data_IF_749704981840
#
_entry.id   IF_749704981840
#
_cell.length_a   1.000
_cell.length_b   1.000
_cell.length_c   1.000
_cell.angle_alpha   90.00
_cell.angle_beta   90.00
_cell.angle_gamma   90.00
#
_symmetry.space_group_name_H-M   'P 1'
#
loop_
_entity.id
_entity.type
_entity.pdbx_description
1 polymer ?
#
# COMPACT_ATOMS: atom_id res chain seq x y z
N UNK A 1 -4.42 -7.83 -7.65
CA UNK A 1 -5.05 -8.87 -8.36
C UNK A 1 -5.84 -9.31 -8.17
N UNK A 2 -7.40 -9.20 -8.40
CA UNK A 2 -8.24 -10.31 -8.04
C UNK A 2 -8.03 -11.72 -8.91
N UNK A 3 -8.18 -12.54 -8.28
CA UNK A 3 -8.12 -14.05 -8.97
C UNK A 3 -8.91 -14.88 -8.51
N UNK A 4 -9.63 -15.62 -9.16
CA UNK A 4 -10.66 -17.30 -9.15
C UNK A 4 -10.23 -17.80 -9.66
N UNK A 5 -9.36 -19.35 -9.57
CA UNK A 5 -8.60 -20.42 -10.08
C UNK A 5 -9.55 -20.77 -10.92
N UNK A 6 -11.08 -20.71 -11.01
CA UNK A 6 -12.09 -21.60 -11.32
C UNK A 6 -12.92 -21.15 -12.70
N UNK A 7 -13.21 -19.90 -12.68
CA UNK A 7 -13.67 -19.19 -13.68
C UNK A 7 -12.98 -17.73 -14.18
N UNK A 8 -13.49 -17.67 -15.78
CA UNK A 8 -13.48 -16.58 -16.68
C UNK A 8 -13.93 -15.45 -15.94
N UNK A 9 -14.58 -15.02 -15.19
CA UNK A 9 -15.03 -14.24 -14.56
C UNK A 9 -14.87 -13.99 -12.77
N UNK A 10 -13.29 -13.47 -12.72
CA UNK A 10 -13.07 -13.48 -11.49
C UNK A 10 -13.54 -12.35 -10.42
N UNK A 11 -14.37 -10.94 -11.19
CA UNK A 11 -14.52 -9.65 -10.91
C UNK A 11 -15.90 -9.99 -10.51
N UNK A 12 -16.82 -11.10 -10.60
CA UNK A 12 -18.10 -11.10 -10.03
C UNK A 12 -18.14 -12.76 -8.96
N UNK A 13 -17.23 -13.53 -9.54
CA UNK A 13 -17.03 -14.57 -8.71
C UNK A 13 -16.04 -14.75 -7.73
N UNK A 14 -15.47 -14.24 -6.98
CA UNK A 14 -14.27 -14.32 -6.13
C UNK A 14 -15.15 -13.70 -4.72
N UNK A 15 -15.21 -14.88 -3.86
CA UNK A 15 -15.92 -14.43 -2.75
C UNK A 15 -15.25 -13.48 -1.79
N UNK A 16 -15.32 -12.83 -0.88
CA UNK A 16 -14.68 -12.17 0.38
C UNK A 16 -14.10 -13.36 1.60
N UNK A 17 -12.95 -13.89 1.70
CA UNK A 17 -12.14 -14.04 3.26
C UNK A 17 -11.91 -12.93 4.00
N UNK A 18 -11.70 -13.55 5.23
CA UNK A 18 -11.49 -12.37 6.23
C UNK A 18 -9.74 -13.10 6.42
N UNK A 19 -9.43 -12.09 6.35
CA UNK A 19 -7.39 -12.15 6.15
C UNK A 19 -7.08 -11.49 7.62
N UNK A 20 -6.25 -12.60 7.82
CA UNK A 20 -5.91 -11.90 9.30
C UNK A 20 -4.12 -11.21 9.17
N UNK A 21 -4.01 -9.95 9.07
CA UNK A 21 -2.83 -9.54 9.31
C UNK A 21 -2.22 -9.52 10.79
N UNK A 22 -0.80 -9.91 10.60
CA UNK A 22 -0.36 -10.00 11.70
C UNK A 22 1.31 -9.17 11.72
N UNK A 23 1.88 -8.22 12.21
CA UNK A 23 3.03 -8.19 12.74
C UNK A 23 3.06 -8.27 13.97
N UNK A 24 4.91 -8.56 14.18
CA UNK A 24 4.99 -9.38 15.65
C UNK A 24 6.27 -8.02 15.89
N UNK A 25 6.28 -6.89 17.02
CA UNK A 25 7.34 -6.37 17.32
C UNK A 25 7.61 -6.69 19.13
N UNK A 26 8.85 -6.06 19.72
CA UNK A 26 9.16 -6.19 20.99
C UNK A 26 8.04 -5.29 22.03
N UNK A 27 7.81 -4.41 21.04
CA UNK A 27 7.24 -2.93 21.73
C UNK A 27 6.47 -2.47 20.90
N UNK A 28 5.41 -1.54 21.48
CA UNK A 28 4.23 -0.84 20.89
C UNK A 28 4.96 0.48 19.75
N UNK A 29 4.99 0.94 18.82
CA UNK A 29 5.23 2.37 18.42
C UNK A 29 4.19 3.16 18.72
N UNK A 30 4.83 3.61 19.21
CA UNK A 30 4.06 5.42 20.35
C UNK A 30 4.33 6.75 18.87
N UNK A 31 3.59 7.88 19.29
CA UNK A 31 2.92 8.94 18.26
C UNK A 31 2.60 8.55 17.06
N UNK A 32 1.79 7.27 16.94
CA UNK A 32 1.24 7.00 15.12
C UNK A 32 0.13 5.95 15.78
N UNK A 33 -0.45 5.53 14.30
CA UNK A 33 -0.88 4.38 14.34
C UNK A 33 -0.14 3.62 13.23
N UNK A 34 -0.29 1.80 13.39
CA UNK A 34 0.11 0.92 12.11
C UNK A 34 -0.77 0.86 11.52
N UNK A 35 -0.57 0.58 9.68
CA UNK A 35 -1.77 0.32 8.98
C UNK A 35 -0.82 -0.67 8.01
N UNK A 36 -2.09 -1.48 7.33
CA UNK A 36 -1.70 -2.33 6.27
C UNK A 36 -1.63 -1.65 5.33
N UNK A 37 -0.99 -1.23 4.48
CA UNK A 37 -1.15 -0.32 3.29
C UNK A 37 -0.71 -0.88 2.13
N UNK A 38 -1.03 -0.01 1.21
CA UNK A 38 -0.91 -0.79 -0.38
C UNK A 38 -1.61 -0.46 -1.54
N UNK A 39 -2.60 -1.26 -2.67
CA UNK A 39 -3.17 -0.53 -3.66
C UNK A 39 -4.53 -1.24 -2.98
N UNK A 40 -4.86 -2.20 -1.75
CA UNK A 40 -5.83 -2.78 -1.35
C UNK A 40 -6.55 -1.53 -0.58
N UNK A 41 -5.81 -0.69 0.31
CA UNK A 41 -5.98 0.86 0.64
C UNK A 41 -6.41 1.83 -0.02
N UNK A 42 -6.29 2.00 -1.48
CA UNK A 42 -5.68 2.73 -2.49
C UNK A 42 -4.37 3.74 -1.77
N UNK A 43 -3.65 3.07 -1.29
CA UNK A 43 -2.40 3.61 -0.81
C UNK A 43 -2.83 4.91 0.35
N UNK A 44 -3.68 4.48 1.06
CA UNK A 44 -3.96 5.09 2.31
C UNK A 44 -3.90 4.79 3.52
N UNK A 45 -3.44 5.19 4.40
CA UNK A 45 -3.81 4.78 5.94
C UNK A 45 -5.18 5.03 6.17
N UNK A 46 -6.05 4.25 5.86
CA UNK A 46 -7.43 3.97 6.24
C UNK A 46 -7.58 3.26 7.34
N UNK A 47 -9.03 3.99 8.12
CA UNK A 47 -9.30 3.72 9.75
C UNK A 47 -9.77 1.89 9.73
N UNK A 48 -9.92 1.24 8.40
CA UNK A 48 -10.06 0.12 8.17
C UNK A 48 -9.28 -0.35 8.00
N UNK A 49 -8.02 -0.19 7.65
CA UNK A 49 -6.57 -1.22 7.93
C UNK A 49 -6.24 -0.74 9.18
N UNK A 50 -6.25 0.22 10.01
CA UNK A 50 -5.84 0.49 10.91
C UNK A 50 -5.54 -0.86 11.89
N UNK A 51 -4.48 -1.36 12.15
CA UNK A 51 -3.88 -2.46 13.07
C UNK A 51 -4.06 -2.25 14.74
N UNK A 52 -4.38 -2.96 15.22
CA UNK A 52 -4.68 -3.15 16.84
C UNK A 52 -3.37 -3.74 17.45
N UNK A 53 -2.95 -2.95 18.26
CA UNK A 53 -1.53 -3.88 19.36
C UNK A 53 -2.47 -4.73 20.62
N UNK A 54 -2.01 -5.94 20.40
CA UNK A 54 -1.92 -7.05 21.64
C UNK A 54 -0.52 -7.56 22.52
N UNK A 55 -1.01 -7.06 23.82
CA UNK A 55 -0.06 -6.99 24.38
C UNK A 55 0.77 -8.31 25.10
N UNK A 56 -0.76 -9.66 24.68
CA UNK A 56 0.03 -10.23 25.72
C UNK A 56 0.49 -11.35 24.48
N UNK A 57 0.51 -10.52 23.22
CA UNK A 57 0.62 -11.51 22.12
C UNK A 57 2.02 -10.90 21.68
N UNK A 58 2.44 -9.24 22.18
CA UNK A 58 3.32 -8.50 21.59
C UNK A 58 3.40 -8.43 20.04
N UNK A 59 2.29 -8.35 19.65
CA UNK A 59 2.12 -7.87 17.93
C UNK A 59 0.92 -7.10 17.86
N UNK A 60 0.84 -6.57 16.60
CA UNK A 60 -0.34 -5.78 15.86
C UNK A 60 -1.21 -6.72 14.84
N UNK A 61 -2.14 -6.91 15.43
CA UNK A 61 -3.17 -7.55 14.48
C UNK A 61 -4.65 -6.75 13.63
N UNK A 62 -5.00 -7.40 12.82
CA UNK A 62 -6.09 -7.11 11.56
C UNK A 62 -6.48 -8.31 11.21
N UNK A 63 -8.46 -8.25 11.15
CA UNK A 63 -8.97 -9.04 10.13
C UNK A 63 -9.58 -8.09 9.75
N UNK A 64 -9.43 -8.09 8.19
CA UNK A 64 -10.22 -7.41 7.26
C UNK A 64 -10.75 -8.69 6.20
N UNK A 65 -11.84 -8.44 5.68
CA UNK A 65 -12.53 -9.26 4.64
C UNK A 65 -11.90 -8.51 3.21
N UNK A 66 -11.13 -9.70 2.39
CA UNK A 66 -10.55 -8.88 1.31
C UNK A 66 -11.24 -10.49 0.20
N UNK A 67 -11.29 -9.43 -0.72
CA UNK A 67 -12.10 -10.26 -2.18
C UNK A 67 -11.01 -11.33 -2.16
N UNK A 68 -11.18 -12.41 -3.15
CA UNK A 68 -10.51 -13.60 -3.25
C UNK A 68 -9.46 -13.10 -4.71
N UNK A 69 -7.83 -13.29 -4.25
CA UNK A 69 -6.32 -12.55 -5.14
C UNK A 69 -5.27 -12.35 -4.50
N UNK A 70 -4.75 -11.73 -5.18
CA UNK A 70 -3.35 -11.88 -4.83
C UNK A 70 -3.20 -9.97 -4.54
N UNK A 71 -2.75 -9.84 -3.45
CA UNK A 71 -2.52 -8.59 -3.04
C UNK A 71 -1.41 -8.15 -2.49
N UNK A 72 -0.33 -7.32 -2.76
CA UNK A 72 0.84 -6.55 -2.25
C UNK A 72 0.66 -5.34 -1.39
N UNK A 73 1.17 -5.50 0.14
CA UNK A 73 1.09 -4.74 1.10
C UNK A 73 2.13 -5.14 1.48
N UNK A 74 2.26 -3.46 2.45
CA UNK A 74 3.34 -2.80 3.51
C UNK A 74 2.08 -2.93 4.31
N UNK A 75 3.52 -2.72 6.04
CA UNK A 75 3.13 -1.72 7.01
C UNK A 75 3.32 -0.91 6.99
N UNK A 76 2.81 0.40 7.19
CA UNK A 76 3.05 1.77 7.50
C UNK A 76 2.72 2.33 8.66
N UNK A 77 3.44 3.42 8.78
CA UNK A 77 3.41 3.88 10.24
C UNK A 77 3.12 4.96 9.72
N UNK A 78 1.79 5.65 10.66
CA UNK A 78 1.05 7.55 10.23
C UNK A 78 1.81 8.19 11.66
N UNK A 79 2.66 8.78 11.83
CA UNK A 79 2.84 9.72 12.77
C UNK A 79 1.21 10.47 13.32
N UNK A 80 0.71 10.69 14.64
CA UNK A 80 0.17 11.70 14.95
C UNK A 80 -0.18 12.79 14.34
N UNK A 81 -1.22 13.58 14.13
CA UNK A 81 -1.41 14.79 13.17
C UNK A 81 -0.47 14.90 12.10
N UNK A 82 0.10 13.93 11.13
CA UNK A 82 0.67 13.72 9.43
C UNK A 82 -0.64 12.88 8.79
N UNK A 83 -0.34 13.02 7.60
CA UNK A 83 -0.82 13.03 6.31
C UNK A 83 -0.28 12.20 5.64
N UNK A 84 1.29 12.67 6.05
CA UNK A 84 2.32 11.35 5.16
C UNK A 84 2.72 10.42 6.21
N UNK A 85 2.21 9.22 5.42
CA UNK A 85 2.67 7.42 6.25
C UNK A 85 4.50 7.46 5.93
N UNK A 86 4.72 6.86 7.15
CA UNK A 86 6.22 6.23 6.94
C UNK A 86 6.09 4.67 6.53
N UNK A 87 6.65 3.90 5.68
CA UNK A 87 6.85 2.84 5.16
C UNK A 87 8.51 2.56 6.21
N UNK A 88 9.42 3.43 5.92
CA UNK A 88 10.58 3.15 6.33
C UNK A 88 10.70 2.57 7.48
N UNK A 89 10.06 2.87 8.54
CA UNK A 89 9.96 2.15 9.97
C UNK A 89 9.98 1.18 10.25
N UNK A 90 8.97 0.56 9.68
CA UNK A 90 8.45 -0.96 9.30
C UNK A 90 9.14 -1.80 8.32
N UNK A 91 8.95 -1.65 7.26
CA UNK A 91 10.07 -2.52 5.96
C UNK A 91 11.13 -1.98 5.76
N UNK A 92 11.81 -1.14 6.27
CA UNK A 92 13.28 -0.45 5.84
C UNK A 92 13.29 0.29 4.66
N UNK A 93 14.75 0.71 4.35
CA UNK A 93 15.18 1.35 3.25
C UNK A 93 16.57 0.52 2.55
N UNK A 94 15.78 -0.12 1.55
CA UNK A 94 16.90 -1.21 1.03
C UNK A 94 17.10 -0.57 -0.64
N UNK A 95 18.50 -0.27 -0.97
CA UNK A 95 18.71 0.20 -2.33
C UNK A 95 18.23 -0.76 -3.48
N UNK A 96 18.35 -2.11 -3.13
CA UNK A 96 18.37 -3.47 -3.92
C UNK A 96 16.78 -3.50 -4.22
N UNK A 97 15.71 -3.34 -3.30
CA UNK A 97 14.48 -3.45 -3.66
C UNK A 97 14.11 -2.97 -5.07
N UNK A 98 13.13 -3.62 -5.75
CA UNK A 98 13.11 -3.61 -7.64
C UNK A 98 11.58 -2.17 -7.20
N UNK A 99 11.68 -1.41 -7.85
CA UNK A 99 10.88 -0.39 -7.70
C UNK A 99 10.42 0.14 -9.04
N UNK A 100 9.03 0.43 -9.32
CA UNK A 100 8.72 1.48 -10.45
C UNK A 100 8.57 2.41 -10.60
N UNK A 101 9.28 3.54 -11.18
CA UNK A 101 8.67 4.93 -11.20
C UNK A 101 8.08 5.32 -12.55
N UNK A 102 7.31 6.05 -12.44
CA UNK A 102 6.12 7.41 -13.27
C UNK A 102 6.83 8.75 -12.81
N UNK A 103 7.53 9.16 -14.42
CA UNK A 103 7.90 10.56 -14.65
C UNK A 103 6.86 11.10 -15.54
N UNK A 104 6.31 12.30 -15.04
CA UNK A 104 5.30 12.63 -15.40
C UNK A 104 5.51 14.29 -15.80
N UNK A 105 5.81 15.08 -17.15
CA UNK A 105 5.77 16.03 -17.35
C UNK A 105 5.30 17.23 -17.70
N UNK A 106 4.95 18.27 -17.25
CA UNK A 106 3.56 19.30 -17.45
C UNK A 106 4.17 20.41 -17.78
N UNK A 107 3.63 20.93 -19.23
CA UNK A 107 3.61 22.09 -19.70
C UNK A 107 2.80 23.01 -19.26
N UNK A 108 2.95 24.16 -18.52
CA UNK A 108 2.33 25.52 -18.63
C UNK A 108 1.81 26.29 -19.41
N UNK A 109 0.94 25.96 -20.60
CA UNK A 109 0.80 26.48 -21.24
C UNK A 109 -0.21 27.96 -21.17
N UNK A 110 0.69 29.18 -20.93
CA UNK A 110 -0.20 30.25 -21.01
C UNK A 110 -1.58 30.54 -21.67
N UNK A 111 -1.04 30.19 -23.03
CA UNK A 111 -2.31 31.09 -23.84
C UNK A 111 -3.74 30.06 -23.55
N UNK A 112 -3.27 28.82 -23.34
CA UNK A 112 -4.76 28.10 -23.08
C UNK A 112 -5.21 28.25 -21.50
N UNK A 113 -4.63 28.78 -20.68
CA UNK A 113 -4.94 28.20 -19.21
C UNK A 113 -4.76 27.20 -18.59
N UNK A 114 -4.07 26.33 -18.63
CA UNK A 114 -4.09 24.84 -18.76
C UNK A 114 -2.32 24.52 -18.20
N UNK A 115 -2.77 23.63 -17.90
CA UNK A 115 -1.65 22.69 -17.49
C UNK A 115 -1.66 20.79 -18.49
N UNK A 116 -0.69 21.61 -19.66
CA UNK A 116 -0.56 20.02 -20.38
C UNK A 116 0.29 18.95 -20.22
N UNK A 117 -0.38 17.68 -20.11
CA UNK A 117 0.70 17.15 -19.71
C UNK A 117 1.39 15.99 -21.41
N UNK A 118 2.95 16.74 -21.37
CA UNK A 118 3.58 16.66 -22.79
C UNK A 118 4.49 15.51 -22.72
N UNK A 119 4.90 14.90 -21.68
CA UNK A 119 5.32 13.76 -21.42
C UNK A 119 5.46 12.71 -20.85
N UNK A 120 5.24 11.07 -20.48
CA UNK A 120 5.36 10.16 -19.61
C UNK A 120 6.26 9.04 -20.19
N UNK A 121 6.99 8.86 -19.17
CA UNK A 121 7.83 8.05 -19.15
C UNK A 121 7.65 6.73 -17.51
N UNK A 122 7.71 5.79 -18.23
CA UNK A 122 7.97 4.43 -16.70
C UNK A 122 9.24 3.99 -16.88
N UNK A 123 9.87 3.88 -15.70
CA UNK A 123 11.20 3.32 -15.40
C UNK A 123 11.34 2.21 -14.51
N UNK A 124 12.07 0.89 -14.48
CA UNK A 124 12.13 0.33 -12.79
C UNK A 124 13.22 0.04 -12.57
N UNK A 125 13.61 0.46 -11.43
CA UNK A 125 15.56 -0.14 -11.33
C UNK A 125 15.97 -0.91 -11.67
N UNK A 126 15.13 -2.68 -11.98
CA UNK A 126 15.86 -3.05 -12.94
C UNK A 126 15.14 -2.87 -14.56
N UNK A 127 16.71 -3.02 -15.13
CA UNK A 127 16.20 -3.14 -16.85
C UNK A 127 16.00 -4.13 -16.79
N UNK A 128 15.14 -4.47 -17.76
CA UNK A 128 14.47 -6.00 -18.67
C UNK A 128 15.23 -5.94 -19.39
N UNK A 129 16.23 -7.21 -19.10
CA UNK A 129 17.34 -7.85 -20.00
C UNK A 129 16.12 -8.25 -21.58
#
# INVERSE_FOLDING_TARGET
LVQHVEFDDADRNADYVNVHFTLKLDAPLYGGGVYVYGALSDFQCRKEFRMNWDRERDLYHLTVPLKQGFYDYAYAFLPDGSEVSDLTRLEGSHFQTENEYLVLVYFNDYQLRMQRLVGLRSFATRMRN
#
